data_IF_285815276634
#
_entry.id   IF_285815276634
#
_cell.length_a   1.000
_cell.length_b   1.000
_cell.length_c   1.000
_cell.angle_alpha   90.00
_cell.angle_beta   90.00
_cell.angle_gamma   90.00
#
_symmetry.space_group_name_H-M   'P 1'
#
loop_
_entity.id
_entity.type
_entity.pdbx_description
1 polymer ?
#
# COMPACT_ATOMS: atom_id res chain seq x y z
N UNK A 1 -6.09 -48.81 -20.51
CA UNK A 1 -7.17 -47.47 -19.96
C UNK A 1 -8.52 -48.39 -20.60
N UNK A 2 -9.00 -48.68 -19.18
CA UNK A 2 -10.48 -49.39 -19.56
C UNK A 2 -11.69 -48.66 -19.72
N UNK A 3 -12.63 -48.89 -20.75
CA UNK A 3 -13.68 -48.14 -21.21
C UNK A 3 -14.20 -47.33 -19.66
N UNK A 4 -14.34 -48.15 -18.72
CA UNK A 4 -15.25 -46.90 -17.58
C UNK A 4 -13.99 -46.06 -16.96
N UNK A 5 -12.51 -45.83 -17.46
CA UNK A 5 -11.69 -44.23 -17.20
C UNK A 5 -12.48 -43.42 -18.11
N UNK A 6 -12.31 -43.59 -19.07
CA UNK A 6 -13.00 -42.96 -20.58
C UNK A 6 -14.11 -42.44 -20.27
N UNK A 7 -15.09 -43.27 -19.75
CA UNK A 7 -16.61 -42.51 -18.73
C UNK A 7 -16.30 -41.44 -17.53
N UNK A 8 -15.43 -41.98 -17.00
CA UNK A 8 -15.58 -41.00 -15.62
C UNK A 8 -15.02 -39.67 -16.25
N UNK A 9 -13.59 -39.66 -16.94
CA UNK A 9 -12.85 -38.63 -17.69
C UNK A 9 -14.11 -37.71 -19.01
N UNK A 10 -14.79 -38.19 -19.06
CA UNK A 10 -16.12 -37.43 -19.67
C UNK A 10 -17.04 -36.92 -18.88
N UNK A 11 -17.40 -37.49 -17.78
CA UNK A 11 -18.66 -37.01 -16.98
C UNK A 11 -17.79 -35.87 -15.96
N UNK A 12 -16.32 -35.65 -15.52
CA UNK A 12 -15.46 -34.83 -15.13
C UNK A 12 -15.63 -33.68 -15.90
N UNK A 13 -15.20 -33.58 -17.45
CA UNK A 13 -15.30 -32.53 -17.96
C UNK A 13 -16.40 -31.96 -18.15
N UNK A 14 -17.43 -32.87 -18.33
CA UNK A 14 -18.60 -32.11 -18.53
C UNK A 14 -18.89 -31.55 -16.83
N UNK A 15 -18.69 -31.82 -16.16
CA UNK A 15 -19.20 -31.17 -15.01
C UNK A 15 -17.63 -29.56 -14.99
N UNK A 16 -16.68 -29.32 -14.87
CA UNK A 16 -15.65 -28.77 -15.54
C UNK A 16 -15.88 -27.58 -16.35
N UNK A 17 -16.80 -28.37 -17.60
CA UNK A 17 -17.47 -27.48 -18.29
C UNK A 17 -18.89 -26.21 -17.89
N UNK A 18 -19.66 -27.24 -17.26
CA UNK A 18 -20.99 -26.79 -16.74
C UNK A 18 -20.09 -25.78 -15.46
N UNK A 19 -19.51 -25.87 -15.05
CA UNK A 19 -18.41 -24.98 -13.46
C UNK A 19 -17.87 -23.95 -14.29
N UNK A 20 -17.60 -23.94 -15.59
CA UNK A 20 -16.73 -22.67 -15.59
C UNK A 20 -18.32 -21.65 -16.69
N UNK A 21 -19.04 -22.36 -16.88
CA UNK A 21 -19.81 -21.78 -17.46
C UNK A 21 -21.11 -20.80 -16.66
N UNK A 22 -21.18 -21.36 -15.36
CA UNK A 22 -22.36 -20.70 -14.31
C UNK A 22 -21.02 -19.36 -13.46
N UNK A 23 -19.59 -20.00 -13.50
CA UNK A 23 -18.99 -19.21 -13.67
C UNK A 23 -19.05 -17.97 -14.04
N UNK A 24 -18.87 -17.79 -15.25
CA UNK A 24 -18.96 -17.21 -16.58
C UNK A 24 -20.12 -16.46 -16.81
N UNK A 25 -21.39 -16.97 -16.30
CA UNK A 25 -22.68 -16.47 -15.97
C UNK A 25 -22.84 -15.33 -14.62
N UNK A 26 -22.58 -15.87 -13.23
CA UNK A 26 -21.98 -15.15 -12.32
C UNK A 26 -21.01 -14.09 -12.51
N UNK A 27 -20.06 -13.98 -13.17
CA UNK A 27 -19.39 -12.78 -13.53
C UNK A 27 -20.05 -11.80 -14.14
N UNK A 28 -20.44 -12.64 -15.39
CA UNK A 28 -21.08 -11.44 -16.43
C UNK A 28 -22.41 -10.79 -15.65
N UNK A 29 -23.14 -11.51 -14.71
CA UNK A 29 -24.40 -10.74 -13.64
C UNK A 29 -23.54 -9.97 -12.73
N UNK A 30 -22.63 -9.63 -12.72
CA UNK A 30 -22.02 -8.33 -11.69
C UNK A 30 -21.52 -7.50 -12.48
N UNK A 31 -21.20 -7.26 -13.88
CA UNK A 31 -21.31 -6.71 -14.93
C UNK A 31 -22.22 -5.32 -15.24
N UNK A 32 -23.58 -6.46 -15.41
CA UNK A 32 -24.36 -5.40 -15.17
C UNK A 32 -24.96 -4.67 -13.77
N UNK A 33 -24.22 -3.46 -13.55
CA UNK A 33 -24.52 -2.94 -12.81
C UNK A 33 -25.63 -1.81 -13.62
N UNK A 34 -27.26 -2.39 -13.03
CA UNK A 34 -28.16 -1.51 -13.09
C UNK A 34 -27.67 -0.01 -12.31
N UNK A 35 -27.58 0.75 -12.79
CA UNK A 35 -27.71 2.51 -12.42
C UNK A 35 -28.79 2.06 -11.69
N UNK A 36 -28.47 1.96 -10.46
CA UNK A 36 -29.88 2.82 -9.56
C UNK A 36 -29.63 3.98 -9.32
N UNK A 37 -30.89 4.64 -10.43
CA UNK A 37 -31.06 5.93 -10.54
C UNK A 37 -32.37 6.01 -8.64
N UNK A 38 -31.53 6.65 -8.08
CA UNK A 38 -32.02 6.69 -6.67
C UNK A 38 -32.16 7.98 -7.26
N UNK A 39 -33.59 8.41 -6.87
CA UNK A 39 -34.08 9.64 -6.70
C UNK A 39 -33.46 10.35 -5.48
N UNK A 40 -32.59 11.72 -5.48
CA UNK A 40 -31.92 11.67 -4.48
C UNK A 40 -33.17 12.87 -3.79
N UNK A 41 -32.94 12.61 -2.59
CA UNK A 41 -34.24 13.20 -1.64
C UNK A 41 -33.67 15.05 -2.03
N UNK A 42 -34.55 15.75 -2.64
CA UNK A 42 -34.07 16.86 -2.87
C UNK A 42 -34.16 17.64 -1.60
N UNK A 43 -34.29 17.55 -0.34
CA UNK A 43 -33.60 18.15 0.67
C UNK A 43 -33.19 17.23 1.61
N UNK A 44 -31.50 16.81 1.53
CA UNK A 44 -30.97 16.35 2.65
C UNK A 44 -30.14 17.03 3.09
N UNK A 45 -29.89 16.54 4.46
CA UNK A 45 -29.28 17.28 5.37
C UNK A 45 -27.41 16.86 5.05
N UNK A 46 -26.52 17.85 5.02
CA UNK A 46 -25.14 17.75 4.56
C UNK A 46 -24.52 16.60 4.45
N UNK A 47 -24.40 15.52 3.63
CA UNK A 47 -23.67 14.54 3.64
C UNK A 47 -21.95 14.20 3.83
N UNK A 48 -21.77 15.48 3.67
CA UNK A 48 -20.45 16.03 4.06
C UNK A 48 -19.48 15.38 5.18
N UNK A 49 -20.22 15.11 6.51
CA UNK A 49 -19.43 14.69 7.11
C UNK A 49 -19.48 13.55 7.17
N UNK A 50 -19.65 12.23 6.32
CA UNK A 50 -19.33 10.88 6.39
C UNK A 50 -18.66 10.97 5.34
N UNK A 51 -18.15 11.22 4.08
CA UNK A 51 -16.96 10.92 3.39
C UNK A 51 -16.10 11.08 3.31
N UNK A 52 -16.04 12.69 4.45
CA UNK A 52 -14.42 12.83 5.34
C UNK A 52 -13.71 12.00 6.13
N UNK A 53 -14.70 11.52 7.05
CA UNK A 53 -14.47 10.67 7.83
C UNK A 53 -13.88 9.01 6.88
N UNK A 54 -14.94 8.70 6.38
CA UNK A 54 -14.40 7.46 5.38
C UNK A 54 -13.39 8.03 4.47
N UNK A 55 -12.81 8.79 4.35
CA UNK A 55 -11.58 9.09 3.17
C UNK A 55 -10.74 8.79 4.50
N UNK A 56 -10.61 9.24 5.55
CA UNK A 56 -9.58 9.97 6.74
C UNK A 56 -9.26 7.99 7.18
N UNK A 57 -10.27 7.15 7.57
CA UNK A 57 -9.93 5.96 7.71
C UNK A 57 -9.30 5.42 6.79
N UNK A 58 -9.11 5.22 5.44
CA UNK A 58 -9.12 5.20 4.57
C UNK A 58 -7.40 5.28 4.25
N UNK A 59 -7.41 6.47 4.20
CA UNK A 59 -5.79 7.16 4.54
C UNK A 59 -5.39 6.20 5.35
N UNK A 60 -5.74 6.18 6.91
CA UNK A 60 -4.97 5.69 8.10
C UNK A 60 -4.63 4.34 7.88
N UNK A 61 -5.94 3.58 7.52
CA UNK A 61 -4.91 2.38 7.24
C UNK A 61 -4.42 2.21 5.94
N UNK A 62 -4.19 2.71 4.90
CA UNK A 62 -3.49 2.40 3.96
C UNK A 62 -1.85 2.76 4.27
N UNK A 63 -1.51 3.99 5.40
CA UNK A 63 -0.58 4.31 6.15
C UNK A 63 -0.17 3.46 6.97
N UNK A 64 -1.03 2.54 7.71
CA UNK A 64 -0.97 1.65 9.00
C UNK A 64 -0.33 0.22 8.06
N UNK A 65 -1.02 -0.38 7.23
CA UNK A 65 -1.03 -1.42 6.12
C UNK A 65 0.74 -1.39 5.49
N UNK A 66 1.10 -0.13 5.20
CA UNK A 66 2.03 0.13 4.36
C UNK A 66 3.28 0.10 5.60
N UNK A 67 2.86 0.43 6.71
CA UNK A 67 4.14 0.79 7.68
C UNK A 67 3.96 -0.89 8.70
N UNK A 68 3.42 -1.47 8.34
CA UNK A 68 3.22 -3.45 8.58
C UNK A 68 4.08 -3.89 7.66
N UNK A 69 3.92 -3.64 6.61
CA UNK A 69 4.56 -4.16 5.68
C UNK A 69 6.07 -3.70 5.38
N UNK A 70 6.02 -2.36 5.92
CA UNK A 70 7.92 -2.29 5.77
C UNK A 70 8.38 -2.77 6.94
N UNK A 71 7.72 -3.12 8.11
CA UNK A 71 8.39 -3.74 9.49
C UNK A 71 8.75 -5.05 8.65
N UNK A 72 7.57 -5.80 8.12
CA UNK A 72 8.13 -7.24 7.45
C UNK A 72 9.11 -7.39 6.55
N UNK A 73 9.58 -6.09 5.69
CA UNK A 73 10.58 -5.93 4.83
C UNK A 73 11.89 -5.92 5.37
N UNK A 74 11.87 -4.72 6.35
CA UNK A 74 12.98 -4.77 6.95
C UNK A 74 13.76 -5.77 7.37
N UNK A 75 12.59 -6.58 8.67
CA UNK A 75 12.89 -7.71 9.01
C UNK A 75 13.80 -9.20 7.67
N UNK A 76 12.75 -8.64 6.85
CA UNK A 76 13.57 -10.05 5.36
C UNK A 76 15.03 -9.19 5.14
N UNK A 77 14.97 -8.46 4.86
CA UNK A 77 16.47 -7.44 4.43
C UNK A 77 17.04 -7.80 5.58
N UNK A 78 17.33 -7.49 6.89
CA UNK A 78 18.11 -7.65 8.08
C UNK A 78 18.88 -8.83 8.01
N UNK A 79 17.96 -10.37 7.89
CA UNK A 79 17.92 -11.61 8.22
C UNK A 79 18.59 -12.12 6.81
N UNK A 80 18.52 -11.12 5.47
CA UNK A 80 18.98 -11.94 4.23
C UNK A 80 20.52 -10.96 4.19
N UNK A 81 20.73 -9.69 4.87
CA UNK A 81 21.93 -9.22 5.07
C UNK A 81 22.85 -9.70 5.61
N UNK A 82 22.62 -10.96 6.67
CA UNK A 82 23.30 -11.39 7.65
C UNK A 82 23.77 -12.75 6.77
N UNK A 83 23.10 -12.89 5.89
CA UNK A 83 23.57 -14.42 5.37
C UNK A 83 25.28 -14.55 4.39
N UNK A 84 25.87 -15.16 4.48
CA UNK A 84 26.99 -15.03 3.88
C UNK A 84 26.42 -15.60 2.28
N UNK A 85 27.26 -15.28 1.24
CA UNK A 85 27.22 -15.17 -0.50
C UNK A 85 26.48 -17.07 -0.54
N UNK A 86 27.59 -17.83 0.03
CA UNK A 86 27.31 -18.98 -0.54
C UNK A 86 25.54 -19.51 0.89
N UNK A 87 25.42 -19.13 1.47
CA UNK A 87 24.17 -19.70 2.11
C UNK A 87 22.85 -18.99 0.97
N UNK A 88 23.42 -17.30 0.50
CA UNK A 88 22.02 -17.36 -0.30
C UNK A 88 22.26 -17.92 -1.68
N UNK A 89 23.28 -18.08 -2.13
CA UNK A 89 23.49 -18.81 -3.46
C UNK A 89 22.55 -20.18 -2.87
N UNK A 90 22.91 -20.76 -1.91
CA UNK A 90 22.36 -22.16 -1.45
C UNK A 90 20.52 -21.88 -1.26
N UNK A 91 19.81 -20.91 -1.05
CA UNK A 91 18.71 -20.87 -0.76
C UNK A 91 18.16 -19.94 -2.10
N UNK A 92 19.15 -19.52 -2.90
CA UNK A 92 18.42 -19.25 -4.50
C UNK A 92 18.03 -17.89 -4.12
N UNK A 93 18.49 -17.28 -3.14
CA UNK A 93 17.89 -15.19 -2.83
C UNK A 93 18.83 -14.55 -3.57
N UNK A 94 18.08 -13.58 -4.62
CA UNK A 94 19.18 -12.67 -4.92
C UNK A 94 18.36 -11.47 -3.83
N UNK A 95 19.59 -10.72 -3.61
CA UNK A 95 19.91 -9.91 -2.74
C UNK A 95 19.80 -8.54 -2.92
N UNK A 96 19.82 -8.39 -4.58
CA UNK A 96 19.42 -7.03 -4.92
C UNK A 96 18.30 -7.26 -5.40
N UNK A 97 17.63 -7.86 -5.40
CA UNK A 97 16.44 -7.71 -5.67
C UNK A 97 15.19 -7.64 -4.23
N UNK A 98 15.95 -7.76 -3.06
CA UNK A 98 15.57 -8.00 -1.86
C UNK A 98 15.91 -6.25 -1.38
N UNK A 99 16.57 -5.35 -2.32
CA UNK A 99 17.29 -4.18 -1.99
C UNK A 99 15.76 -3.19 -2.89
N UNK A 100 15.59 -3.89 -3.51
CA UNK A 100 14.72 -2.92 -4.47
C UNK A 100 13.32 -3.40 -4.21
N UNK A 101 13.14 -4.44 -3.51
CA UNK A 101 11.80 -4.32 -3.03
C UNK A 101 11.33 -3.82 -1.72
N UNK A 102 12.51 -4.11 -0.67
CA UNK A 102 12.96 -2.43 0.32
C UNK A 102 12.67 -1.28 -0.28
N UNK A 103 13.48 -0.79 -1.02
CA UNK A 103 12.81 0.43 -1.52
C UNK A 103 11.91 0.83 -1.81
N UNK A 104 11.17 -0.01 -3.16
CA UNK A 104 9.39 -0.02 -3.05
C UNK A 104 8.94 0.48 -1.88
N UNK A 105 8.46 -0.63 -0.90
CA UNK A 105 8.35 -0.32 0.09
C UNK A 105 8.20 1.01 0.83
N UNK A 106 9.72 1.47 0.96
CA UNK A 106 9.87 3.07 1.65
C UNK A 106 9.00 4.31 0.76
N UNK A 107 8.75 3.99 -0.35
CA UNK A 107 9.13 5.12 -1.41
C UNK A 107 6.85 4.79 -1.31
N UNK A 108 6.53 3.59 -1.09
CA UNK A 108 5.24 3.26 -0.89
C UNK A 108 4.80 4.12 0.54
N UNK A 109 5.47 3.71 1.33
CA UNK A 109 5.36 4.44 2.75
C UNK A 109 5.12 5.71 3.01
N UNK A 110 6.46 6.00 2.08
CA UNK A 110 6.17 7.91 2.04
C UNK A 110 4.90 8.47 1.12
N UNK A 111 4.75 7.76 0.36
CA UNK A 111 3.61 8.05 -0.71
C UNK A 111 2.68 8.09 0.08
N UNK A 112 2.22 6.95 1.07
CA UNK A 112 1.18 7.14 2.27
C UNK A 112 1.03 8.05 3.01
N UNK A 113 1.90 8.11 3.49
CA UNK A 113 1.88 9.45 4.21
C UNK A 113 2.46 10.60 4.20
N UNK A 114 2.21 10.83 3.21
CA UNK A 114 2.10 12.39 2.04
C UNK A 114 0.61 12.62 1.87
N UNK A 115 -0.14 11.48 1.30
CA UNK A 115 -1.52 11.67 1.09
C UNK A 115 -1.91 11.26 2.83
N UNK A 116 -1.72 11.17 3.59
CA UNK A 116 -2.15 11.03 4.83
C UNK A 116 -1.81 12.44 5.58
N UNK A 117 -0.74 13.15 5.49
CA UNK A 117 -0.53 14.54 5.73
C UNK A 117 -1.44 15.55 4.98
N UNK A 118 -1.79 15.52 3.69
CA UNK A 118 -2.31 15.88 2.67
C UNK A 118 -4.12 16.08 3.42
N UNK A 119 -4.23 15.04 3.25
CA UNK A 119 -5.89 15.09 4.46
C UNK A 119 -5.77 15.37 6.11
N UNK A 120 -5.07 15.51 6.18
CA UNK A 120 -4.70 15.95 7.67
C UNK A 120 -4.66 17.65 7.30
N UNK A 121 -4.49 18.35 6.96
CA UNK A 121 -4.27 19.84 6.17
C UNK A 121 -5.30 20.10 5.83
N UNK A 122 -5.95 19.38 4.97
CA UNK A 122 -7.59 19.63 4.42
C UNK A 122 -8.37 19.35 5.90
N UNK A 123 -8.33 18.47 6.63
CA UNK A 123 -9.26 18.19 7.83
C UNK A 123 -8.76 18.96 8.46
N UNK A 124 -8.56 20.43 8.49
CA UNK A 124 -8.52 21.82 9.48
C UNK A 124 -6.88 21.62 10.46
N UNK A 125 -6.07 20.66 9.50
CA UNK A 125 -4.80 19.97 10.04
C UNK A 125 -4.66 19.25 11.34
N UNK A 126 -5.76 19.17 11.95
CA UNK A 126 -5.61 17.72 13.39
C UNK A 126 -6.60 16.89 13.07
N UNK A 127 -6.39 15.29 13.67
CA UNK A 127 -7.31 14.59 13.61
C UNK A 127 -7.57 14.15 14.93
N UNK A 128 -8.79 13.58 14.99
CA UNK A 128 -9.46 13.48 16.13
C UNK A 128 -8.95 12.40 17.43
N UNK A 129 -8.72 12.92 18.19
CA UNK A 129 -8.06 11.74 19.28
C UNK A 129 -7.24 10.72 19.11
N UNK A 130 -7.93 9.92 19.11
CA UNK A 130 -6.24 8.21 18.93
C UNK A 130 -6.09 8.55 17.28
N UNK A 131 -6.71 9.21 16.82
CA UNK A 131 -6.54 9.39 14.98
C UNK A 131 -5.23 9.89 15.01
N UNK A 132 -4.89 11.14 15.95
CA UNK A 132 -3.61 11.90 15.64
C UNK A 132 -2.30 11.34 16.49
N UNK A 133 -2.40 10.65 17.49
CA UNK A 133 -1.64 10.08 18.12
C UNK A 133 -0.98 8.90 17.24
N UNK A 134 -2.11 7.77 16.08
CA UNK A 134 -1.73 7.18 15.31
C UNK A 134 -0.53 8.10 14.58
N UNK A 135 -1.74 8.87 13.48
CA UNK A 135 -0.55 9.60 13.03
C UNK A 135 0.48 10.05 13.32
N UNK A 136 0.78 10.82 14.90
CA UNK A 136 2.07 11.14 15.02
C UNK A 136 3.31 10.07 15.11
N UNK A 137 2.80 8.57 15.69
CA UNK A 137 3.56 7.53 15.55
C UNK A 137 4.12 7.08 13.89
N UNK A 138 3.33 7.38 13.16
CA UNK A 138 3.21 6.93 11.63
C UNK A 138 4.57 7.69 11.43
N UNK A 139 4.09 9.71 11.44
CA UNK A 139 5.38 10.16 11.19
C UNK A 139 6.89 9.78 11.96
N UNK A 140 6.56 9.71 13.24
CA UNK A 140 7.92 9.09 13.90
C UNK A 140 9.04 7.66 13.04
N UNK A 141 7.59 6.87 12.64
CA UNK A 141 8.26 5.71 12.00
C UNK A 141 8.95 6.21 10.52
N UNK A 142 8.23 7.20 9.51
CA UNK A 142 8.82 7.79 8.34
C UNK A 142 10.18 8.03 8.65
N UNK A 143 10.57 9.31 9.47
CA UNK A 143 11.31 10.23 9.76
C UNK A 143 12.33 9.09 10.59
N UNK A 144 12.33 8.14 11.19
CA UNK A 144 13.39 7.02 11.41
C UNK A 144 13.75 6.27 10.41
N UNK A 145 12.98 5.62 9.48
CA UNK A 145 13.52 5.24 8.15
C UNK A 145 14.14 5.41 7.62
N UNK A 146 13.79 7.22 6.78
CA UNK A 146 14.48 8.02 6.45
C UNK A 146 15.78 8.02 7.07
N UNK A 147 15.97 8.30 8.33
CA UNK A 147 17.21 8.32 9.04
C UNK A 147 18.64 7.62 9.38
N UNK A 148 17.98 6.08 8.84
CA UNK A 148 18.98 4.91 9.06
C UNK A 148 19.68 4.33 7.48
N UNK A 149 20.77 4.22 7.56
CA UNK A 149 21.99 4.32 6.40
C UNK A 149 22.08 2.84 5.41
N UNK A 150 21.03 2.17 6.11
CA UNK A 150 20.45 0.99 5.03
C UNK A 150 19.55 1.39 4.07
N UNK A 151 18.43 2.23 4.64
CA UNK A 151 17.30 3.19 3.56
C UNK A 151 18.52 3.54 2.84
N UNK A 152 18.96 4.73 3.14
CA UNK A 152 19.78 5.31 2.09
C UNK A 152 20.51 4.52 1.60
N UNK A 153 21.52 3.92 1.39
CA UNK A 153 22.01 2.48 0.66
C UNK A 153 20.90 2.25 -0.62
N UNK A 154 20.25 1.26 -0.31
CA UNK A 154 18.71 0.37 -0.89
C UNK A 154 18.82 1.19 -2.02
N UNK A 155 18.06 3.03 -1.39
CA UNK A 155 17.53 3.91 -2.16
C UNK A 155 18.44 3.84 -3.22
N UNK A 156 19.92 3.86 -3.09
CA UNK A 156 20.59 4.62 -3.64
C UNK A 156 21.06 3.55 -4.38
N UNK A 157 21.30 2.07 -4.72
CA UNK A 157 21.16 1.38 -4.97
C UNK A 157 20.19 0.96 -6.38
N UNK A 158 18.75 0.84 -5.64
CA UNK A 158 17.46 1.04 -6.70
C UNK A 158 17.25 2.13 -7.43
N UNK A 159 18.42 3.48 -7.31
CA UNK A 159 18.19 4.36 -8.06
C UNK A 159 19.07 4.52 -9.82
N UNK A 160 20.01 3.15 -9.44
CA UNK A 160 20.70 3.05 -10.76
C UNK A 160 19.86 2.79 -11.92
N UNK A 161 18.51 2.66 -11.94
CA UNK A 161 17.42 2.47 -12.59
C UNK A 161 16.96 4.65 -12.63
N UNK A 162 16.88 4.65 -13.80
CA UNK A 162 16.76 6.15 -13.90
C UNK A 162 15.14 6.22 -13.65
N UNK A 163 14.09 5.33 -13.83
CA UNK A 163 12.70 5.15 -14.11
C UNK A 163 12.39 5.43 -12.25
N UNK A 164 12.98 4.67 -11.49
CA UNK A 164 13.04 4.54 -10.09
C UNK A 164 13.68 5.77 -9.45
N UNK A 165 14.62 6.45 -9.77
CA UNK A 165 15.39 7.65 -9.71
C UNK A 165 14.68 8.53 -9.36
N UNK A 166 13.73 8.97 -10.92
CA UNK A 166 12.88 10.01 -10.89
C UNK A 166 11.73 9.94 -10.21
N UNK A 167 11.19 8.57 -10.16
CA UNK A 167 9.92 8.53 -9.03
C UNK A 167 10.61 8.57 -7.76
N UNK A 168 11.44 7.77 -6.88
CA UNK A 168 12.26 8.43 -5.47
C UNK A 168 12.67 9.87 -5.48
N UNK A 169 13.08 10.46 -6.25
CA UNK A 169 13.37 12.24 -5.41
C UNK A 169 11.82 13.00 -6.32
N UNK A 170 10.91 12.34 -6.42
CA UNK A 170 9.42 12.88 -6.38
C UNK A 170 9.16 12.52 -5.03
N UNK A 171 8.45 11.32 -4.84
CA UNK A 171 8.08 10.84 -3.52
C UNK A 171 8.36 11.71 -2.98
N UNK A 172 10.18 11.52 -2.23
CA UNK A 172 10.93 12.46 -1.48
C UNK A 172 10.87 14.22 -1.31
N UNK A 173 10.84 14.35 -2.24
CA UNK A 173 10.45 15.87 -2.54
C UNK A 173 8.90 16.09 -2.08
N UNK A 174 8.09 15.22 -2.51
CA UNK A 174 6.60 15.38 -1.71
C UNK A 174 6.33 15.73 -0.75
N UNK A 175 6.95 14.38 -0.31
CA UNK A 175 6.91 13.55 0.93
C UNK A 175 7.34 14.86 2.27
N UNK A 176 8.68 15.65 1.61
CA UNK A 176 9.72 16.66 2.33
C UNK A 176 8.42 18.25 2.86
N UNK A 177 8.37 18.33 1.88
CA UNK A 177 7.14 19.95 1.38
C UNK A 177 6.23 19.69 2.65
N UNK A 178 5.21 18.53 2.63
CA UNK A 178 4.29 18.44 3.71
C UNK A 178 4.49 18.09 5.25
N UNK A 179 5.67 17.49 5.47
CA UNK A 179 6.48 17.44 6.41
C UNK A 179 6.94 18.83 6.71
N UNK A 180 7.78 20.11 6.18
CA UNK A 180 7.88 21.15 6.46
C UNK A 180 6.94 22.06 6.44
N UNK A 181 5.90 21.93 5.96
CA UNK A 181 4.37 22.39 6.51
C UNK A 181 3.87 22.09 8.21
N UNK A 182 4.00 20.14 7.73
CA UNK A 182 3.89 20.26 9.67
C UNK A 182 4.48 20.93 10.42
N UNK A 183 5.98 20.73 10.43
CA UNK A 183 7.01 21.55 11.32
C UNK A 183 6.82 23.14 11.31
N UNK A 184 6.53 23.38 10.68
CA UNK A 184 6.46 24.98 10.65
C UNK A 184 5.08 25.59 11.31
N UNK A 185 4.35 24.67 11.69
CA UNK A 185 2.90 24.88 11.93
C UNK A 185 3.09 24.00 13.69
N UNK A 186 4.06 23.30 13.79
CA UNK A 186 4.20 22.85 15.20
C UNK A 186 5.18 24.08 16.08
N UNK A 187 5.87 24.42 14.78
CA UNK A 187 6.77 25.59 15.52
C UNK A 187 5.62 26.78 16.23
N UNK A 188 4.86 27.53 15.47
CA UNK A 188 4.06 28.40 15.22
C UNK A 188 3.42 28.48 16.83
N UNK A 189 3.03 27.48 17.51
CA UNK A 189 2.26 27.03 18.44
C UNK A 189 2.89 26.88 19.73
N UNK A 190 4.21 26.36 19.56
CA UNK A 190 5.16 26.91 21.33
C UNK A 190 5.68 28.06 21.27
#
# INVERSE_FOLDING_TARGET
>A
MTNKMKLYSRTLAIFFVGLTLLAGELSLASLQRKSLTVRQPTKGAAVHGLASKQKLLLGLNKAKTSAEGLDLQIGRYLQIASMGAFQRWQKNIDFDMVKDEYSQRVLGHLQAMTELMKLRRSSHGQFKKLYEFDFQNLIRKSDYVLSVNTTRTTLEHSSEDPAFAAQAERTLADYNEERMRYDSKMIALN
#
